data_IF_294495271968
#
_entry.id   IF_294495271968
#
_cell.length_a   1.000
_cell.length_b   1.000
_cell.length_c   1.000
_cell.angle_alpha   90.00
_cell.angle_beta   90.00
_cell.angle_gamma   90.00
#
_symmetry.space_group_name_H-M   'P 1'
#
loop_
_entity.id
_entity.type
_entity.pdbx_description
1 polymer ?
#
# COMPACT_ATOMS: atom_id res chain seq x y z
N UNK A 1 -36.48 -18.97 -31.34
CA UNK A 1 -36.46 -17.29 -32.42
C UNK A 1 -34.70 -17.25 -31.93
N UNK A 2 -33.95 -17.03 -32.13
CA UNK A 2 -32.47 -16.32 -32.00
C UNK A 2 -32.24 -15.31 -32.68
N UNK A 3 -32.32 -14.22 -32.29
CA UNK A 3 -31.61 -12.97 -33.22
C UNK A 3 -30.46 -12.72 -33.37
N UNK A 4 -29.82 -12.74 -35.04
CA UNK A 4 -28.58 -12.30 -34.93
C UNK A 4 -28.33 -11.20 -34.42
N UNK A 5 -26.81 -11.68 -33.55
CA UNK A 5 -25.72 -11.16 -33.15
C UNK A 5 -25.83 -9.58 -34.58
N UNK A 6 -25.23 -8.61 -34.32
CA UNK A 6 -25.00 -7.27 -35.19
C UNK A 6 -23.10 -7.68 -34.89
N UNK A 7 -22.67 -8.01 -36.42
CA UNK A 7 -21.49 -8.03 -36.40
C UNK A 7 -20.82 -6.61 -36.18
N UNK A 8 -19.56 -6.48 -35.58
CA UNK A 8 -19.12 -4.65 -35.14
C UNK A 8 -19.08 -4.62 -36.88
N UNK A 9 -18.99 -3.16 -37.30
CA UNK A 9 -19.25 -2.47 -38.57
C UNK A 9 -18.00 -1.75 -37.88
N UNK A 10 -16.81 -2.23 -39.01
CA UNK A 10 -15.59 -1.22 -38.48
C UNK A 10 -15.75 0.21 -39.88
N UNK A 11 -16.14 1.42 -38.97
CA UNK A 11 -16.12 2.63 -39.50
C UNK A 11 -14.43 2.92 -40.56
N UNK A 12 -15.19 2.87 -41.72
CA UNK A 12 -14.06 2.99 -42.86
C UNK A 12 -14.05 4.09 -42.92
N UNK A 13 -12.99 4.87 -42.86
CA UNK A 13 -13.03 6.24 -43.75
C UNK A 13 -12.14 6.36 -44.81
N UNK A 14 -12.26 7.46 -46.02
CA UNK A 14 -11.49 7.30 -47.17
C UNK A 14 -10.89 8.73 -47.10
N UNK A 15 -9.25 8.76 -46.59
CA UNK A 15 -8.45 9.68 -47.17
C UNK A 15 -7.36 9.34 -47.93
N UNK A 16 -7.91 9.97 -48.89
CA UNK A 16 -7.09 10.23 -50.43
C UNK A 16 -7.19 8.79 -51.47
N UNK A 17 -8.63 8.15 -51.40
CA UNK A 17 -8.76 6.80 -52.20
C UNK A 17 -8.59 5.95 -51.33
N UNK A 18 -7.90 5.91 -50.31
CA UNK A 18 -7.30 4.70 -49.65
C UNK A 18 -8.10 4.42 -48.22
N UNK A 19 -8.54 3.39 -48.19
CA UNK A 19 -9.33 3.01 -47.06
C UNK A 19 -8.56 3.09 -45.81
N UNK A 20 -9.18 3.46 -44.42
CA UNK A 20 -8.15 3.71 -43.33
C UNK A 20 -9.58 3.32 -42.41
N UNK A 21 -8.55 2.34 -41.54
CA UNK A 21 -9.20 1.75 -40.89
C UNK A 21 -9.57 2.62 -39.21
N UNK A 22 -10.73 3.38 -38.91
CA UNK A 22 -9.79 4.69 -37.73
C UNK A 22 -10.60 4.34 -36.32
N UNK A 23 -11.15 2.64 -36.29
CA UNK A 23 -11.48 2.38 -35.27
C UNK A 23 -10.89 0.80 -35.13
N UNK A 24 -10.09 0.22 -34.28
CA UNK A 24 -9.60 -0.91 -34.10
C UNK A 24 -10.62 -1.91 -34.39
N UNK A 25 -10.12 -3.30 -34.82
CA UNK A 25 -11.24 -4.58 -34.70
C UNK A 25 -11.90 -4.86 -33.19
N UNK A 26 -13.10 -4.95 -33.41
CA UNK A 26 -13.80 -5.49 -32.39
C UNK A 26 -14.34 -4.30 -31.15
N UNK A 27 -14.29 -2.92 -31.93
CA UNK A 27 -14.83 -1.54 -31.02
C UNK A 27 -16.14 -1.57 -31.41
N UNK A 28 -16.85 -1.58 -30.39
CA UNK A 28 -18.47 -1.27 -30.76
C UNK A 28 -18.44 0.57 -30.10
N UNK A 29 -19.65 0.88 -30.96
CA UNK A 29 -20.16 2.28 -31.27
C UNK A 29 -21.17 2.44 -30.41
N UNK A 30 -21.57 3.16 -29.51
CA UNK A 30 -23.06 3.78 -28.91
C UNK A 30 -22.98 5.24 -28.95
N UNK A 31 -24.07 5.64 -29.54
CA UNK A 31 -24.51 6.91 -29.93
C UNK A 31 -25.68 7.43 -28.99
N UNK A 32 -25.84 9.01 -28.70
CA UNK A 32 -27.14 9.53 -27.99
C UNK A 32 -27.81 8.85 -27.26
N UNK A 33 -29.00 8.57 -26.70
CA UNK A 33 -30.22 8.31 -26.25
C UNK A 33 -29.76 6.66 -25.43
N UNK A 34 -29.27 5.92 -26.87
CA UNK A 34 -28.61 4.31 -26.35
C UNK A 34 -27.67 4.62 -25.71
N UNK A 35 -26.54 5.30 -25.66
CA UNK A 35 -25.39 5.02 -24.56
C UNK A 35 -25.61 5.70 -23.32
N UNK A 36 -26.10 6.61 -23.23
CA UNK A 36 -26.82 6.95 -22.38
C UNK A 36 -27.50 5.76 -21.65
N UNK A 37 -28.70 5.49 -21.81
CA UNK A 37 -29.25 4.21 -21.07
C UNK A 37 -28.56 3.04 -20.30
N UNK A 38 -27.37 2.51 -21.54
CA UNK A 38 -26.40 1.92 -21.42
C UNK A 38 -25.43 2.23 -20.68
N UNK A 39 -25.06 3.00 -20.09
CA UNK A 39 -23.99 3.85 -19.43
C UNK A 39 -24.84 3.71 -18.30
N UNK A 40 -25.59 4.34 -18.38
CA UNK A 40 -26.83 4.41 -16.55
C UNK A 40 -27.15 2.86 -15.87
N UNK A 41 -27.43 1.67 -16.99
CA UNK A 41 -27.61 0.22 -16.43
C UNK A 41 -26.03 -0.14 -16.12
N UNK A 42 -25.14 0.20 -16.49
CA UNK A 42 -24.02 -0.44 -15.75
C UNK A 42 -23.74 -0.11 -14.94
N UNK A 43 -23.71 1.32 -15.03
CA UNK A 43 -23.30 1.79 -13.62
C UNK A 43 -24.18 1.40 -12.23
N UNK A 44 -25.91 1.27 -12.52
CA UNK A 44 -27.15 0.45 -11.58
C UNK A 44 -26.50 -0.66 -11.45
N UNK A 45 -25.96 -1.75 -12.16
CA UNK A 45 -25.76 -3.12 -12.03
C UNK A 45 -24.61 -3.02 -11.17
N UNK A 46 -23.13 -2.35 -11.08
CA UNK A 46 -22.23 -1.99 -10.35
C UNK A 46 -22.57 -2.09 -9.07
N UNK A 47 -23.87 -0.90 -8.58
CA UNK A 47 -24.28 -0.25 -7.67
C UNK A 47 -24.77 -1.22 -6.89
N UNK A 48 -25.80 -1.93 -7.42
CA UNK A 48 -26.60 -3.12 -7.01
C UNK A 48 -25.68 -4.49 -6.55
N UNK A 49 -24.83 -4.85 -7.66
CA UNK A 49 -23.70 -5.92 -6.86
C UNK A 49 -22.92 -5.48 -5.26
N UNK A 50 -22.82 -4.32 -4.94
CA UNK A 50 -22.58 -4.33 -3.60
C UNK A 50 -23.05 -3.56 -2.67
N UNK A 51 -24.65 -3.15 -3.19
CA UNK A 51 -25.44 -2.85 -1.90
C UNK A 51 -25.69 -3.72 -0.53
N UNK A 52 -26.15 -5.35 -0.94
CA UNK A 52 -26.31 -6.16 0.19
C UNK A 52 -24.97 -6.27 0.91
N UNK A 53 -23.59 -5.70 0.83
CA UNK A 53 -22.55 -5.80 2.02
C UNK A 53 -22.67 -4.44 2.65
N UNK A 54 -23.94 -3.42 2.15
CA UNK A 54 -24.01 -2.13 3.28
C UNK A 54 -24.45 -2.32 4.27
N UNK A 55 -23.74 -1.76 5.36
CA UNK A 55 -24.59 -1.32 6.74
C UNK A 55 -24.10 -2.58 7.63
N UNK A 56 -24.54 -2.18 8.90
CA UNK A 56 -24.72 -3.59 10.15
C UNK A 56 -24.84 -4.95 9.89
N UNK A 57 -25.66 -5.41 9.03
CA UNK A 57 -25.87 -6.32 8.45
C UNK A 57 -25.86 -6.85 7.24
N UNK A 58 -24.83 -5.99 6.43
CA UNK A 58 -24.16 -6.62 4.79
C UNK A 58 -23.47 -8.12 5.09
N UNK A 59 -23.72 -8.51 3.90
CA UNK A 59 -23.52 -9.53 3.93
C UNK A 59 -22.03 -9.91 2.97
N UNK A 60 -21.29 -10.57 3.51
CA UNK A 60 -19.59 -10.87 2.77
C UNK A 60 -19.97 -11.32 0.90
N UNK A 61 -19.08 -11.00 -0.05
CA UNK A 61 -19.29 -11.12 -1.18
C UNK A 61 -18.05 -12.45 -1.44
N UNK A 62 -18.11 -13.35 -1.79
CA UNK A 62 -17.32 -14.30 -2.45
C UNK A 62 -17.07 -14.48 -3.80
N UNK A 63 -15.48 -13.73 -4.19
CA UNK A 63 -14.90 -13.56 -5.74
C UNK A 63 -14.26 -14.83 -5.63
N UNK A 64 -13.73 -15.22 -7.11
CA UNK A 64 -12.90 -16.19 -7.69
C UNK A 64 -12.71 -15.35 -8.95
N UNK A 65 -11.04 -15.42 -8.94
CA UNK A 65 -11.04 -14.95 -10.18
C UNK A 65 -10.11 -16.27 -11.06
N UNK A 66 -9.94 -15.19 -12.55
CA UNK A 66 -9.41 -16.48 -13.42
C UNK A 66 -8.59 -17.12 -12.99
N UNK A 67 -7.61 -17.50 -12.14
CA UNK A 67 -6.51 -18.51 -11.48
C UNK A 67 -7.01 -19.19 -10.51
N UNK A 68 -8.62 -18.90 -9.71
CA UNK A 68 -8.95 -19.52 -8.55
C UNK A 68 -8.64 -19.30 -7.32
N UNK A 69 -8.14 -18.00 -7.25
CA UNK A 69 -7.76 -17.37 -6.18
C UNK A 69 -9.16 -17.03 -5.47
N UNK A 70 -9.51 -16.63 -4.07
CA UNK A 70 -10.92 -16.60 -3.17
C UNK A 70 -10.17 -15.77 -2.85
N UNK A 71 -11.38 -14.29 -2.83
CA UNK A 71 -11.26 -12.83 -2.67
C UNK A 71 -12.71 -13.23 -1.14
N UNK A 72 -12.88 -13.34 -0.02
CA UNK A 72 -13.98 -12.89 0.46
C UNK A 72 -14.05 -11.10 1.35
N UNK A 73 -14.82 -10.49 0.83
CA UNK A 73 -14.86 -9.05 1.83
C UNK A 73 -16.49 -8.55 1.56
N UNK A 74 -16.60 -7.36 2.22
CA UNK A 74 -17.82 -7.17 2.43
C UNK A 74 -17.46 -5.43 2.60
N UNK A 75 -15.90 -5.40 1.89
CA UNK A 75 -15.87 -4.04 1.51
C UNK A 75 -15.73 -3.55 -0.02
N UNK A 76 -16.94 -2.53 -0.33
CA UNK A 76 -16.97 -2.03 -1.42
C UNK A 76 -15.59 -1.82 -2.46
N UNK A 77 -14.95 -1.21 -1.85
CA UNK A 77 -13.45 -0.31 -2.81
C UNK A 77 -13.06 -2.17 -3.23
N UNK A 78 -12.86 -3.18 -2.36
CA UNK A 78 -12.15 -4.56 -1.97
C UNK A 78 -12.55 -5.02 -3.29
N UNK A 79 -13.77 -5.48 -3.12
CA UNK A 79 -15.49 -6.41 -4.26
C UNK A 79 -14.90 -5.57 -5.78
N UNK A 80 -14.88 -3.93 -5.63
CA UNK A 80 -15.17 -3.62 -6.89
C UNK A 80 -14.02 -4.22 -7.78
N UNK A 81 -12.54 -3.92 -6.83
CA UNK A 81 -10.82 -3.89 -7.20
C UNK A 81 -10.76 -5.48 -8.04
N UNK A 82 -11.16 -6.22 -7.27
CA UNK A 82 -11.01 -7.61 -7.29
C UNK A 82 -12.23 -8.16 -8.78
N UNK A 83 -12.93 -7.27 -8.75
CA UNK A 83 -14.08 -7.86 -10.34
C UNK A 83 -13.48 -7.18 -11.42
N UNK A 84 -12.99 -7.89 -12.29
CA UNK A 84 -12.71 -8.21 -13.66
C UNK A 84 -13.86 -7.38 -14.75
N UNK A 85 -13.56 -5.82 -14.74
CA UNK A 85 -14.46 -5.30 -15.18
C UNK A 85 -13.95 -4.50 -16.62
N UNK A 86 -14.79 -4.84 -18.15
CA UNK A 86 -14.12 -3.82 -19.09
C UNK A 86 -15.14 -3.01 -19.18
N UNK A 87 -16.62 -2.50 -19.47
CA UNK A 87 -17.15 -1.51 -19.62
C UNK A 87 -16.48 -0.72 -19.19
N UNK A 88 -16.23 0.62 -20.02
CA UNK A 88 -15.80 1.88 -19.24
C UNK A 88 -16.65 2.83 -18.03
N UNK A 89 -17.71 2.54 -17.69
CA UNK A 89 -18.85 3.04 -16.60
C UNK A 89 -18.61 2.15 -15.53
N UNK A 90 -18.07 0.81 -15.75
CA UNK A 90 -18.33 -0.20 -14.98
C UNK A 90 -16.12 0.45 -13.95
N UNK A 91 -15.41 0.57 -14.85
CA UNK A 91 -14.41 0.88 -14.71
C UNK A 91 -14.38 2.24 -13.74
N UNK A 92 -15.69 3.18 -14.25
CA UNK A 92 -14.84 4.02 -13.62
C UNK A 92 -15.98 4.61 -12.35
N UNK A 93 -17.07 3.59 -12.01
CA UNK A 93 -17.45 3.36 -10.75
C UNK A 93 -16.70 2.39 -9.83
N UNK A 94 -15.43 1.64 -10.46
CA UNK A 94 -14.41 1.14 -9.22
C UNK A 94 -13.47 2.41 -8.97
N UNK A 95 -13.21 3.36 -9.89
CA UNK A 95 -12.33 4.52 -9.66
C UNK A 95 -13.01 5.50 -8.48
N UNK A 96 -14.41 5.46 -8.56
CA UNK A 96 -14.88 6.19 -7.43
C UNK A 96 -15.03 6.03 -6.41
N UNK A 97 -14.70 4.44 -6.01
CA UNK A 97 -14.72 3.40 -5.30
C UNK A 97 -13.82 4.03 -4.49
N UNK A 98 -12.51 3.76 -5.27
CA UNK A 98 -10.94 3.95 -4.81
C UNK A 98 -10.65 5.11 -4.50
N UNK A 99 -11.31 6.26 -5.34
CA UNK A 99 -10.86 7.79 -4.59
C UNK A 99 -11.80 8.33 -3.33
N UNK A 100 -12.60 7.27 -2.42
CA UNK A 100 -13.19 7.19 -1.50
C UNK A 100 -12.33 6.13 -0.30
N UNK A 101 -11.88 5.37 -1.08
CA UNK A 101 -10.92 4.24 -0.19
C UNK A 101 -9.91 5.72 0.14
N UNK A 102 -8.80 5.95 -0.85
CA UNK A 102 -7.73 6.65 -0.64
C UNK A 102 -7.85 8.48 0.11
N UNK A 103 -9.16 8.41 0.10
CA UNK A 103 -9.09 10.28 0.72
C UNK A 103 -9.96 10.04 2.23
N UNK A 104 -10.39 8.39 2.48
CA UNK A 104 -11.45 8.98 3.43
C UNK A 104 -11.06 7.49 4.16
N UNK A 105 -10.62 6.34 3.40
CA UNK A 105 -10.69 5.18 3.97
C UNK A 105 -11.79 4.58 4.53
N UNK A 106 -13.13 4.95 4.04
CA UNK A 106 -14.41 4.56 4.90
C UNK A 106 -15.47 5.29 3.72
N UNK A 107 -16.42 4.20 4.02
CA UNK A 107 -17.81 5.04 2.81
C UNK A 107 -17.98 4.42 1.60
N UNK A 108 -17.05 3.72 0.95
CA UNK A 108 -16.79 3.49 -0.30
C UNK A 108 -17.97 2.71 -0.79
N UNK A 109 -18.76 1.76 -0.08
CA UNK A 109 -19.92 0.93 -0.86
C UNK A 109 -20.75 1.70 -0.34
N UNK A 110 -21.69 3.00 0.29
CA UNK A 110 -21.71 4.00 0.09
C UNK A 110 -22.26 5.10 -0.98
N UNK A 111 -21.03 5.22 -1.43
CA UNK A 111 -20.93 5.69 -2.31
C UNK A 111 -21.19 5.79 -3.64
N UNK A 112 -20.39 4.67 -4.01
CA UNK A 112 -21.36 3.76 -5.04
C UNK A 112 -22.36 3.02 -5.17
N UNK A 113 -23.08 3.25 -4.21
CA UNK A 113 -25.15 3.06 -4.01
C UNK A 113 -25.75 4.52 -4.51
N UNK A 114 -24.92 5.26 -3.71
CA UNK A 114 -25.70 6.42 -3.74
C UNK A 114 -25.44 7.40 -5.09
N UNK A 115 -24.27 6.87 -6.04
CA UNK A 115 -24.00 7.31 -7.33
C UNK A 115 -25.09 6.19 -7.77
N UNK A 116 -25.08 5.02 -8.17
CA UNK A 116 -26.04 4.24 -8.68
C UNK A 116 -27.54 4.87 -8.45
N UNK A 117 -28.37 5.40 -7.30
CA UNK A 117 -29.31 5.48 -6.89
C UNK A 117 -29.65 7.34 -7.63
N UNK A 118 -28.50 8.15 -7.68
CA UNK A 118 -29.09 9.43 -8.54
C UNK A 118 -29.22 9.20 -9.96
N UNK A 119 -28.37 7.89 -10.42
CA UNK A 119 -28.15 7.67 -11.54
C UNK A 119 -29.73 7.22 -12.44
N UNK A 120 -30.44 6.69 -11.34
CA UNK A 120 -31.53 5.53 -11.14
C UNK A 120 -32.64 7.06 -11.69
N UNK A 121 -32.64 7.72 -10.99
CA UNK A 121 -33.52 8.83 -10.39
C UNK A 121 -32.83 10.09 -11.95
N UNK A 122 -32.10 9.85 -12.31
CA UNK A 122 -32.02 10.48 -13.52
C UNK A 122 -32.05 10.04 -14.72
N UNK A 123 -32.62 8.59 -14.76
CA UNK A 123 -32.67 7.81 -15.82
C UNK A 123 -34.19 8.15 -15.64
N UNK A 124 -35.12 8.18 -14.87
CA UNK A 124 -36.88 8.55 -14.90
C UNK A 124 -36.90 10.00 -15.13
N UNK A 125 -36.08 11.15 -15.06
CA UNK A 125 -36.27 12.35 -15.65
C UNK A 125 -35.86 12.34 -17.09
N UNK A 126 -34.49 11.92 -17.24
CA UNK A 126 -34.27 11.51 -18.93
C UNK A 126 -35.56 10.80 -19.81
N UNK A 127 -36.62 10.26 -19.25
CA UNK A 127 -37.29 9.66 -19.23
C UNK A 127 -38.73 10.41 -19.79
N UNK A 128 -38.29 10.97 -19.03
CA UNK A 128 -39.49 12.22 -18.75
C UNK A 128 -38.70 13.69 -20.08
N UNK A 129 -38.37 13.02 -21.12
CA UNK A 129 -37.10 14.43 -21.88
C UNK A 129 -36.89 15.72 -21.35
N UNK A 130 -36.22 15.11 -19.77
CA UNK A 130 -35.71 16.82 -19.27
C UNK A 130 -33.89 16.58 -19.72
N UNK A 131 -33.50 17.17 -20.20
CA UNK A 131 -32.02 17.24 -20.73
C UNK A 131 -31.32 17.05 -19.70
N UNK A 132 -30.27 16.00 -20.03
CA UNK A 132 -29.17 15.90 -19.02
C UNK A 132 -28.53 16.90 -18.25
N UNK A 133 -28.02 18.07 -19.19
CA UNK A 133 -27.46 19.43 -18.17
C UNK A 133 -28.50 20.04 -17.25
N UNK A 134 -29.47 19.80 -17.44
CA UNK A 134 -30.41 20.70 -16.18
C UNK A 134 -30.25 19.41 -15.08
N UNK A 135 -30.36 18.12 -15.24
CA UNK A 135 -30.27 16.95 -14.28
C UNK A 135 -28.74 17.65 -13.35
N UNK A 136 -27.86 17.63 -14.31
CA UNK A 136 -26.88 17.69 -13.74
C UNK A 136 -26.56 19.41 -12.67
N UNK A 137 -27.24 20.03 -13.23
CA UNK A 137 -27.20 21.67 -13.02
C UNK A 137 -27.76 21.28 -11.51
N UNK A 138 -29.01 20.71 -11.03
CA UNK A 138 -29.78 20.05 -10.30
C UNK A 138 -28.67 19.16 -8.66
N UNK A 139 -28.29 18.30 -9.37
CA UNK A 139 -27.30 17.43 -8.51
C UNK A 139 -26.21 18.37 -8.11
N UNK A 140 -25.70 19.41 -8.90
CA UNK A 140 -24.58 20.18 -8.30
C UNK A 140 -25.07 20.86 -7.22
N UNK A 141 -26.30 21.86 -7.67
CA UNK A 141 -26.94 22.57 -6.73
C UNK A 141 -27.26 21.92 -4.92
N UNK A 142 -27.97 20.75 -5.31
CA UNK A 142 -28.01 19.41 -4.16
C UNK A 142 -26.75 19.02 -3.74
N UNK A 143 -25.95 19.23 -4.53
CA UNK A 143 -24.13 18.81 -3.48
C UNK A 143 -23.83 19.77 -2.81
N UNK A 144 -23.96 21.32 -3.29
CA UNK A 144 -23.78 22.64 -2.24
C UNK A 144 -24.36 22.63 -0.79
N UNK A 145 -26.14 22.09 -0.93
CA UNK A 145 -26.83 22.41 -0.47
C UNK A 145 -26.46 21.29 0.65
N UNK A 146 -26.45 20.06 0.08
CA UNK A 146 -25.72 19.02 1.65
C UNK A 146 -24.70 19.03 1.88
N UNK A 147 -23.61 19.75 1.34
CA UNK A 147 -22.46 20.70 2.11
C UNK A 147 -22.84 21.19 3.32
N UNK A 148 -23.57 22.10 3.00
CA UNK A 148 -23.96 23.31 4.22
C UNK A 148 -24.67 22.31 5.46
N UNK A 149 -25.74 21.58 4.57
CA UNK A 149 -26.55 20.37 5.79
C UNK A 149 -25.32 19.49 6.55
N UNK A 150 -24.27 18.96 5.73
CA UNK A 150 -23.21 18.13 6.32
C UNK A 150 -22.87 19.09 7.73
N UNK A 151 -21.92 20.01 7.11
CA UNK A 151 -21.68 20.82 7.90
C UNK A 151 -22.19 21.27 9.20
N UNK A 152 -23.18 21.62 9.15
CA UNK A 152 -24.18 21.90 10.47
C UNK A 152 -24.73 20.81 11.50
N UNK A 153 -24.33 19.82 10.73
CA UNK A 153 -25.32 18.45 11.56
C UNK A 153 -24.00 17.96 12.15
N UNK A 154 -21.91 18.40 11.93
CA UNK A 154 -21.42 18.16 12.12
C UNK A 154 -21.30 18.33 13.42
N UNK A 155 -20.90 16.98 14.68
CA UNK A 155 -20.08 17.24 15.86
C UNK A 155 -18.50 17.76 15.80
N UNK A 156 -18.01 18.35 16.20
CA UNK A 156 -16.54 18.92 16.27
C UNK A 156 -15.92 18.05 17.62
N UNK A 157 -14.66 17.25 17.02
CA UNK A 157 -14.58 16.13 17.70
C UNK A 157 -12.76 16.90 17.81
N UNK A 158 -12.45 16.86 18.94
CA UNK A 158 -11.33 17.23 19.82
C UNK A 158 -9.66 15.94 19.31
N UNK A 159 -8.66 16.10 19.11
CA UNK A 159 -7.42 14.88 19.14
C UNK A 159 -7.41 14.62 20.39
N UNK A 160 -7.55 15.31 21.18
CA UNK A 160 -7.82 14.80 22.84
C UNK A 160 -9.01 13.52 23.22
N UNK A 161 -10.06 13.81 22.66
CA UNK A 161 -11.05 13.13 22.56
C UNK A 161 -11.17 11.96 22.65
N UNK A 162 -10.53 10.86 22.98
CA UNK A 162 -10.45 9.53 22.86
C UNK A 162 -11.45 8.41 22.24
N UNK A 163 -11.96 9.02 23.33
CA UNK A 163 -13.52 7.91 23.68
C UNK A 163 -14.10 8.75 22.20
N UNK A 164 -14.62 10.04 21.45
CA UNK A 164 -14.77 10.27 20.51
C UNK A 164 -14.64 9.81 19.16
N UNK A 165 -12.91 9.93 19.08
CA UNK A 165 -12.22 8.86 18.13
C UNK A 165 -12.28 6.95 18.15
N UNK A 166 -12.31 6.79 19.02
CA UNK A 166 -12.63 5.48 19.29
C UNK A 166 -13.68 4.95 18.71
N UNK A 167 -15.13 5.89 19.02
CA UNK A 167 -16.31 5.28 17.90
C UNK A 167 -16.41 5.40 16.62
N UNK A 168 -15.89 6.73 15.73
CA UNK A 168 -15.61 6.41 15.10
C UNK A 168 -15.01 5.41 14.17
N UNK A 169 -13.32 5.37 14.92
CA UNK A 169 -12.83 3.71 14.52
C UNK A 169 -14.19 2.66 14.62
N UNK A 170 -14.75 2.02 15.57
CA UNK A 170 -15.61 0.92 15.80
C UNK A 170 -16.51 1.27 15.23
N UNK A 171 -17.00 2.50 14.44
CA UNK A 171 -18.17 2.66 13.27
C UNK A 171 -17.42 2.26 11.84
N UNK A 172 -16.10 2.30 11.72
CA UNK A 172 -15.39 2.01 10.54
C UNK A 172 -15.60 0.86 10.14
N UNK A 173 -15.50 -0.26 11.63
CA UNK A 173 -15.23 -1.95 11.60
C UNK A 173 -16.70 -2.44 11.71
N UNK A 174 -17.61 -1.75 12.18
CA UNK A 174 -19.06 -2.29 12.10
C UNK A 174 -19.30 -2.97 11.02
N UNK A 175 -19.79 -4.02 11.22
CA UNK A 175 -20.08 -5.24 9.98
C UNK A 175 -19.18 -6.01 9.25
N UNK A 176 -17.99 -5.67 9.89
CA UNK A 176 -16.51 -6.15 9.15
C UNK A 176 -16.38 -7.52 9.72
N UNK A 177 -15.34 -8.12 9.07
CA UNK A 177 -14.67 -9.36 10.08
C UNK A 177 -14.26 -9.43 11.46
N UNK A 178 -13.68 -8.05 11.45
CA UNK A 178 -13.08 -7.39 12.66
C UNK A 178 -13.75 -7.05 13.93
N UNK A 179 -15.13 -7.54 13.36
CA UNK A 179 -16.39 -6.58 14.38
C UNK A 179 -16.30 -7.42 15.80
N UNK A 180 -15.89 -8.76 15.92
CA UNK A 180 -15.61 -9.18 17.13
C UNK A 180 -14.92 -8.81 18.30
N UNK A 181 -13.68 -7.66 18.03
CA UNK A 181 -12.46 -7.59 18.45
C UNK A 181 -12.41 -6.23 18.11
N UNK A 182 -13.66 -5.48 17.67
CA UNK A 182 -13.51 -3.81 17.03
C UNK A 182 -12.82 -3.15 18.28
N UNK A 183 -13.52 -3.37 19.28
CA UNK A 183 -12.88 -2.74 21.05
C UNK A 183 -11.59 -2.18 21.15
N UNK A 184 -10.90 -3.61 20.61
CA UNK A 184 -9.54 -3.64 21.33
C UNK A 184 -9.00 -2.90 20.13
N UNK A 185 -8.86 -3.15 18.75
CA UNK A 185 -8.64 -2.61 17.37
C UNK A 185 -8.53 -1.13 17.57
N UNK A 186 -9.77 -0.84 17.91
CA UNK A 186 -10.13 0.70 17.63
C UNK A 186 -9.06 1.42 18.64
N UNK A 187 -8.88 0.98 20.10
CA UNK A 187 -7.71 1.75 20.54
C UNK A 187 -6.69 1.59 20.46
N UNK A 188 -5.95 0.81 19.58
CA UNK A 188 -5.07 0.66 18.70
C UNK A 188 -4.53 1.50 17.67
N UNK A 189 -5.64 1.51 16.75
CA UNK A 189 -5.79 2.77 15.87
C UNK A 189 -5.89 4.06 16.47
N UNK A 190 -6.34 4.03 17.01
CA UNK A 190 -6.71 5.81 17.99
C UNK A 190 -5.12 5.96 18.37
N UNK A 191 -4.66 5.14 19.25
CA UNK A 191 -3.31 5.52 19.95
C UNK A 191 -2.12 5.62 18.29
N UNK A 192 -2.40 4.90 17.28
CA UNK A 192 -1.09 4.51 16.39
C UNK A 192 -1.40 6.35 15.71
N UNK A 193 -2.77 6.44 15.35
CA UNK A 193 -3.15 7.73 14.38
C UNK A 193 -2.47 8.61 15.41
N UNK A 194 -2.99 8.96 16.74
CA UNK A 194 -2.56 10.00 17.81
C UNK A 194 -1.40 10.18 17.86
N UNK A 195 -0.57 8.66 17.49
CA UNK A 195 0.88 9.24 17.46
C UNK A 195 1.93 9.87 15.86
N UNK A 196 1.01 9.88 15.03
CA UNK A 196 1.73 10.37 13.91
C UNK A 196 1.19 12.08 13.67
N UNK A 197 -0.06 11.86 14.51
CA UNK A 197 -0.86 13.16 14.30
C UNK A 197 0.25 14.42 14.58
N UNK A 198 0.18 15.58 13.62
CA UNK A 198 0.88 16.78 13.66
C UNK A 198 -0.26 17.77 13.37
N UNK A 199 -0.24 18.88 14.33
CA UNK A 199 -0.92 20.28 14.19
C UNK A 199 -0.22 21.00 13.12
N UNK A 200 -0.96 21.64 12.11
CA UNK A 200 -0.47 22.09 11.25
C UNK A 200 -1.77 23.27 11.17
N UNK A 201 -1.16 24.54 11.49
CA UNK A 201 -2.52 25.65 12.02
C UNK A 201 -3.39 25.42 12.66
N UNK A 202 -4.31 25.67 12.67
CA UNK A 202 -5.47 25.35 13.13
C UNK A 202 -6.27 24.00 13.38
N UNK A 203 -5.31 23.15 12.61
CA UNK A 203 -6.10 21.67 12.07
C UNK A 203 -4.76 20.44 12.46
N UNK A 204 -5.26 19.56 12.94
CA UNK A 204 -4.47 17.97 12.65
C UNK A 204 -4.48 17.33 11.79
N UNK A 205 -2.93 17.06 11.20
CA UNK A 205 -3.03 16.15 9.85
C UNK A 205 -2.22 14.47 9.98
N UNK A 206 -2.60 13.95 10.28
CA UNK A 206 -2.24 12.20 10.00
C UNK A 206 -1.73 11.78 8.77
N UNK A 207 -0.97 11.32 9.14
CA UNK A 207 -0.40 11.23 7.15
C UNK A 207 0.23 9.21 7.64
N UNK A 208 -1.32 8.62 7.15
CA UNK A 208 -1.56 6.94 7.32
C UNK A 208 0.00 6.74 7.00
N UNK A 209 0.89 7.02 5.92
CA UNK A 209 2.24 6.11 5.57
C UNK A 209 2.98 6.04 5.98
N UNK A 210 2.68 6.90 7.33
CA UNK A 210 3.48 6.78 8.79
C UNK A 210 3.22 5.28 9.65
N UNK A 211 2.36 5.10 9.39
CA UNK A 211 1.66 3.69 10.36
C UNK A 211 2.08 2.49 9.15
N UNK A 212 2.86 1.82 9.75
CA UNK A 212 3.34 0.46 9.28
C UNK A 212 2.34 -1.05 10.03
N UNK A 213 1.74 -0.90 8.89
CA UNK A 213 0.49 -2.43 8.67
C UNK A 213 1.49 -3.53 8.61
N UNK A 214 1.50 -4.67 9.29
CA UNK A 214 2.47 -5.83 9.13
C UNK A 214 1.60 -7.02 9.38
N UNK A 215 1.07 -7.46 8.77
CA UNK A 215 0.57 -8.73 8.75
C UNK A 215 1.04 -10.40 9.10
N UNK A 216 1.02 -10.98 10.64
CA UNK A 216 1.40 -12.34 10.40
C UNK A 216 0.82 -13.66 10.44
N UNK A 217 0.82 -14.58 9.76
CA UNK A 217 0.03 -15.81 10.13
C UNK A 217 0.53 -16.37 11.51
N UNK A 218 -0.34 -16.51 12.32
CA UNK A 218 -0.64 -17.19 13.61
C UNK A 218 -1.15 -16.52 14.78
N UNK A 219 -1.55 -17.12 15.81
CA UNK A 219 -2.34 -16.47 16.60
C UNK A 219 -3.88 -16.28 16.67
N UNK A 220 -3.96 -15.08 17.53
CA UNK A 220 -4.97 -14.28 17.17
C UNK A 220 -5.33 -13.15 16.93
N UNK A 221 -6.36 -12.34 16.75
CA UNK A 221 -5.91 -10.88 16.17
C UNK A 221 -5.86 -9.84 17.07
N UNK A 222 -6.64 -10.61 18.74
CA UNK A 222 -6.54 -10.02 19.43
C UNK A 222 -5.01 -10.22 20.47
N UNK A 223 -4.22 -10.53 19.22
CA UNK A 223 -2.52 -10.83 19.51
C UNK A 223 -1.80 -9.48 18.98
N UNK A 224 -2.36 -8.67 18.01
CA UNK A 224 -2.11 -7.42 17.55
C UNK A 224 -1.68 -6.79 18.56
N UNK A 225 -0.47 -6.24 18.22
CA UNK A 225 0.34 -5.06 18.92
C UNK A 225 0.72 -3.58 18.10
N UNK A 226 0.31 -2.62 19.55
CA UNK A 226 1.36 -1.25 18.56
C UNK A 226 2.76 -1.09 18.77
N UNK A 227 3.46 -1.29 17.94
CA UNK A 227 4.75 -1.16 18.28
C UNK A 227 5.64 0.38 18.00
N UNK A 228 5.91 1.10 19.16
CA UNK A 228 6.31 2.52 18.59
C UNK A 228 7.55 2.61 18.20
N UNK A 229 7.94 2.01 16.91
CA UNK A 229 9.20 1.80 16.23
C UNK A 229 8.93 1.75 15.13
N UNK A 230 10.22 0.79 14.71
CA UNK A 230 9.87 0.11 12.37
C UNK A 230 10.05 -1.42 12.89
N UNK A 231 8.91 -1.82 12.67
CA UNK A 231 8.91 -3.19 12.08
C UNK A 231 9.84 -4.02 10.74
N UNK A 232 10.82 -4.47 10.65
CA UNK A 232 11.86 -5.23 9.24
C UNK A 232 11.82 -6.62 9.46
N UNK A 233 11.04 -6.55 8.56
CA UNK A 233 10.34 -8.56 7.88
C UNK A 233 11.21 -8.94 7.33
N UNK A 234 12.55 -8.85 8.60
CA UNK A 234 13.72 -9.86 7.87
C UNK A 234 14.18 -10.24 8.84
N UNK A 235 15.05 -11.39 9.10
CA UNK A 235 15.72 -12.23 9.69
C UNK A 235 17.67 -10.86 10.14
N UNK A 236 17.90 -11.87 11.59
CA UNK A 236 19.55 -11.24 11.79
C UNK A 236 20.17 -12.54 10.58
N UNK A 237 21.23 -12.00 9.88
CA UNK A 237 21.75 -12.45 9.15
C UNK A 237 22.78 -14.01 9.71
N UNK A 238 23.42 -13.84 10.89
CA UNK A 238 23.79 -14.80 11.52
C UNK A 238 23.67 -15.33 12.71
N UNK A 239 23.46 -16.83 12.97
CA UNK A 239 22.85 -17.27 14.26
C UNK A 239 23.52 -16.66 15.43
N UNK A 240 25.04 -16.17 15.60
CA UNK A 240 25.86 -15.84 16.57
C UNK A 240 25.93 -14.37 16.66
N UNK A 241 25.02 -13.53 15.74
CA UNK A 241 24.92 -12.43 16.14
C UNK A 241 24.26 -12.46 17.40
N UNK A 242 24.09 -10.64 18.34
CA UNK A 242 23.09 -10.66 19.30
C UNK A 242 21.73 -10.13 18.83
N UNK A 243 20.92 -10.88 19.04
CA UNK A 243 19.40 -10.73 19.19
C UNK A 243 18.74 -9.35 19.70
N UNK A 244 19.32 -9.16 20.79
CA UNK A 244 18.73 -7.74 21.02
C UNK A 244 19.69 -6.76 21.73
N UNK A 245 19.62 -5.73 21.31
CA UNK A 245 20.57 -4.57 21.76
C UNK A 245 19.90 -3.70 22.22
N UNK A 246 20.46 -2.69 23.36
CA UNK A 246 20.09 -1.67 24.20
C UNK A 246 20.93 -0.31 23.64
N UNK A 247 20.45 0.65 23.53
CA UNK A 247 21.40 1.99 23.10
C UNK A 247 21.52 1.59 21.53
N UNK A 248 20.56 1.33 20.67
CA UNK A 248 21.51 0.95 19.26
C UNK A 248 22.09 2.21 19.04
N UNK A 249 23.33 1.62 17.98
CA UNK A 249 23.70 2.80 17.14
C UNK A 249 23.94 2.22 15.62
N UNK A 250 23.24 2.83 15.04
CA UNK A 250 22.42 1.89 13.79
C UNK A 250 23.17 2.70 12.84
N UNK A 251 23.54 1.99 11.59
CA UNK A 251 24.01 2.14 10.40
C UNK A 251 23.28 1.95 9.42
N UNK A 252 22.73 2.39 8.36
CA UNK A 252 22.27 1.83 7.08
C UNK A 252 23.00 2.51 5.95
N UNK A 253 23.31 1.63 5.80
CA UNK A 253 24.23 0.97 4.45
C UNK A 253 23.40 0.75 2.91
N UNK A 254 23.30 1.49 1.89
CA UNK A 254 23.18 1.30 0.49
C UNK A 254 24.54 0.12 -0.17
N UNK A 255 24.75 -0.23 0.28
CA UNK A 255 26.48 -0.90 -0.74
C UNK A 255 26.17 -2.12 -0.24
N UNK A 256 26.94 -3.04 -0.93
CA UNK A 256 26.84 -4.22 -0.63
C UNK A 256 28.06 -4.45 -0.08
N UNK A 257 28.11 -5.56 1.24
CA UNK A 257 28.89 -6.01 2.37
C UNK A 257 29.37 -7.28 1.44
N UNK A 258 30.11 -7.07 0.10
CA UNK A 258 30.48 -8.17 -0.80
C UNK A 258 31.65 -7.58 -1.70
N UNK A 259 32.28 -8.91 -2.09
CA UNK A 259 33.63 -8.75 -3.16
C UNK A 259 32.70 -8.08 -4.96
N UNK A 260 32.91 -7.34 -4.51
CA UNK A 260 32.28 -6.58 -5.72
C UNK A 260 32.89 -7.66 -7.54
N UNK A 261 32.43 -7.72 -8.09
CA UNK A 261 32.08 -8.51 -9.81
C UNK A 261 33.03 -7.47 -10.30
N UNK A 262 33.84 -7.61 -11.16
CA UNK A 262 34.34 -7.08 -12.09
C UNK A 262 33.23 -6.48 -13.30
N UNK A 263 32.95 -5.29 -13.62
CA UNK A 263 31.70 -5.08 -14.48
C UNK A 263 32.30 -5.42 -16.20
N UNK A 264 34.11 -5.90 -16.13
CA UNK A 264 33.66 -6.77 -17.43
C UNK A 264 34.09 -8.16 -16.52
N UNK A 265 33.68 -9.30 -17.48
CA UNK A 265 33.31 -10.44 -17.53
C UNK A 265 35.61 -10.46 -17.69
N UNK A 266 35.98 -10.56 -16.68
CA UNK A 266 37.19 -10.76 -16.23
C UNK A 266 37.56 -12.26 -16.00
N UNK A 267 38.09 -13.17 -16.51
CA UNK A 267 38.51 -14.58 -16.44
C UNK A 267 39.92 -14.46 -15.42
N UNK A 268 40.43 -14.84 -14.57
CA UNK A 268 41.61 -14.73 -13.67
C UNK A 268 41.72 -16.18 -13.79
N UNK A 269 42.67 -16.72 -14.82
CA UNK A 269 43.39 -18.07 -14.26
C UNK A 269 44.23 -18.42 -13.02
N UNK A 270 43.83 -19.01 -12.27
CA UNK A 270 45.33 -18.83 -11.37
C UNK A 270 45.61 -20.69 -11.48
N UNK A 271 46.67 -20.43 -11.74
CA UNK A 271 47.41 -22.28 -11.84
C UNK A 271 48.33 -22.62 -10.82
N UNK A 272 48.60 -21.88 -9.80
CA UNK A 272 49.67 -21.85 -8.38
C UNK A 272 48.73 -22.01 -7.41
N UNK A 273 48.28 -23.22 -6.65
CA UNK A 273 48.04 -23.10 -5.31
C UNK A 273 48.01 -22.28 -4.02
N UNK A 274 49.21 -21.83 -4.63
CA UNK A 274 50.19 -20.73 -3.67
C UNK A 274 49.44 -19.11 -4.18
N UNK A 275 49.19 -18.73 -5.48
CA UNK A 275 48.30 -17.93 -5.78
C UNK A 275 47.34 -18.14 -5.79
N UNK A 276 46.42 -19.01 -5.21
CA UNK A 276 44.98 -19.16 -5.42
C UNK A 276 44.69 -18.93 -3.33
N UNK A 277 45.38 -19.45 -2.90
CA UNK A 277 45.60 -19.35 -1.32
C UNK A 277 45.66 -17.19 -0.87
N UNK A 278 46.72 -16.84 -1.80
CA UNK A 278 46.99 -15.12 -1.97
C UNK A 278 45.99 -14.72 -2.02
N UNK A 279 44.96 -14.91 -2.91
CA UNK A 279 43.59 -14.36 -3.47
C UNK A 279 42.46 -14.29 -2.80
N UNK A 280 42.67 -15.48 -1.90
CA UNK A 280 41.53 -15.80 -0.79
C UNK A 280 42.02 -14.75 0.53
N UNK A 281 43.38 -14.83 0.70
CA UNK A 281 43.65 -13.72 1.81
C UNK A 281 43.33 -12.47 1.26
N UNK A 282 43.38 -11.74 0.50
CA UNK A 282 43.23 -10.98 0.14
C UNK A 282 41.53 -10.64 0.10
N UNK A 283 40.62 -11.48 -0.11
CA UNK A 283 38.93 -11.35 -0.22
C UNK A 283 38.79 -11.16 1.10
N UNK A 284 39.35 -12.20 1.83
CA UNK A 284 39.17 -12.01 3.57
C UNK A 284 39.57 -10.80 4.16
N UNK A 285 40.47 -10.24 3.93
CA UNK A 285 41.19 -9.01 4.42
C UNK A 285 40.42 -8.02 4.10
N UNK A 286 39.60 -7.88 2.55
CA UNK A 286 39.09 -6.73 1.98
C UNK A 286 37.36 -6.73 2.88
N UNK A 287 36.87 -7.99 3.13
CA UNK A 287 35.87 -7.81 3.64
C UNK A 287 35.73 -7.64 5.18
N UNK A 288 37.09 -8.17 6.05
CA UNK A 288 37.41 -7.39 7.11
C UNK A 288 37.84 -6.24 7.03
N UNK A 289 38.00 -5.13 6.68
CA UNK A 289 38.59 -3.99 6.23
C UNK A 289 37.31 -3.21 6.38
N UNK A 290 36.01 -3.71 5.45
CA UNK A 290 34.84 -3.11 5.44
C UNK A 290 34.34 -2.69 7.08
N UNK A 291 34.22 -4.67 7.57
CA UNK A 291 33.56 -4.65 8.98
C UNK A 291 33.89 -4.16 10.10
N UNK A 292 35.62 -4.05 9.70
CA UNK A 292 36.11 -3.36 11.07
C UNK A 292 36.22 -1.55 10.69
N UNK A 293 36.07 -0.73 9.44
CA UNK A 293 35.43 0.26 9.37
C UNK A 293 34.21 0.83 10.02
N UNK A 294 32.99 -0.31 9.70
CA UNK A 294 31.77 -0.18 10.41
C UNK A 294 32.16 -0.06 11.76
N UNK A 295 32.64 -0.94 12.54
CA UNK A 295 33.07 -1.02 14.22
C UNK A 295 33.53 0.38 14.47
N UNK A 296 34.50 0.83 13.99
CA UNK A 296 35.25 1.65 14.23
C UNK A 296 34.33 3.18 14.36
N UNK A 297 33.31 3.21 13.54
CA UNK A 297 31.96 4.66 13.72
C UNK A 297 31.09 3.82 15.36
N UNK A 298 31.67 2.98 15.56
CA UNK A 298 30.64 2.44 17.78
C UNK A 298 29.40 2.00 16.88
N UNK A 299 29.10 1.36 15.44
CA UNK A 299 27.80 1.11 15.40
C UNK A 299 28.17 -0.20 15.87
N UNK A 300 26.36 -0.76 16.51
CA UNK A 300 26.09 -2.20 16.99
C UNK A 300 24.65 -2.64 16.18
N UNK A 301 24.37 -1.91 15.35
CA UNK A 301 23.52 -2.67 14.43
C UNK A 301 23.69 -2.04 13.38
N UNK A 302 23.44 -2.84 11.93
CA UNK A 302 23.91 -2.77 10.61
C UNK A 302 22.17 -3.22 9.79
N UNK A 303 22.03 -2.70 9.43
CA UNK A 303 20.88 -2.35 7.47
C UNK A 303 21.07 -2.10 6.82
N UNK A 304 21.60 -3.17 5.95
CA UNK A 304 21.95 -3.27 4.44
C UNK A 304 21.11 -3.26 4.18
N UNK A 305 20.70 -2.30 2.55
CA UNK A 305 20.07 -2.44 1.62
C UNK A 305 20.65 -3.41 0.07
N UNK A 306 21.85 -3.90 0.86
CA UNK A 306 22.00 -4.95 -0.56
C UNK A 306 22.79 -6.54 0.45
N UNK A 307 23.60 -6.89 -0.43
CA UNK A 307 23.96 -8.40 0.30
C UNK A 307 25.37 -8.57 1.04
N UNK A 308 24.94 -8.96 2.31
CA UNK A 308 26.42 -9.51 3.14
C UNK A 308 26.79 -10.79 2.97
N UNK A 309 28.21 -10.57 2.22
CA UNK A 309 29.06 -11.93 2.12
C UNK A 309 29.11 -12.55 3.64
N UNK A 310 28.78 -14.04 3.31
CA UNK A 310 29.30 -14.61 4.89
C UNK A 310 30.44 -14.93 5.83
N UNK A 311 31.56 -14.65 5.26
CA UNK A 311 32.73 -13.88 5.54
C UNK A 311 32.33 -13.12 6.53
N UNK A 312 31.89 -11.66 5.77
CA UNK A 312 31.70 -10.68 6.46
C UNK A 312 30.21 -10.64 7.49
N UNK A 313 29.82 -11.48 7.53
CA UNK A 313 28.59 -11.74 8.54
C UNK A 313 29.46 -12.48 9.27
N UNK A 314 30.68 -13.29 9.28
CA UNK A 314 30.90 -13.97 10.35
C UNK A 314 31.72 -13.11 10.96
N UNK A 315 32.47 -11.92 10.62
CA UNK A 315 33.07 -10.59 11.27
C UNK A 315 32.27 -9.99 12.16
N UNK A 316 30.64 -9.46 11.53
CA UNK A 316 29.94 -8.57 12.03
C UNK A 316 29.71 -9.03 13.35
N UNK A 317 29.69 -10.69 13.29
CA UNK A 317 28.83 -11.47 14.62
C UNK A 317 30.36 -11.51 15.61
N UNK A 318 31.14 -11.85 15.00
CA UNK A 318 32.56 -11.57 15.97
C UNK A 318 33.03 -10.26 16.70
N UNK A 319 32.42 -9.06 16.33
CA UNK A 319 32.04 -8.12 16.74
C UNK A 319 31.09 -7.54 17.37
N UNK A 320 30.31 -8.51 17.49
CA UNK A 320 28.76 -8.11 18.43
C UNK A 320 27.83 -7.28 18.10
N UNK A 321 28.03 -7.09 16.73
CA UNK A 321 27.11 -6.48 15.37
C UNK A 321 25.98 -7.12 15.18
N UNK A 322 24.64 -6.96 15.67
CA UNK A 322 23.35 -7.14 14.79
C UNK A 322 23.60 -6.78 13.46
N UNK A 323 23.37 -7.68 12.11
CA UNK A 323 23.22 -6.96 10.82
C UNK A 323 21.94 -7.92 10.05
N UNK A 324 21.12 -7.11 9.80
CA UNK A 324 20.45 -7.69 8.49
C UNK A 324 20.56 -7.11 6.95
N UNK A 325 20.35 -8.17 6.14
CA UNK A 325 20.32 -7.89 5.13
C UNK A 325 19.17 -7.72 3.93
N UNK A 326 19.75 -6.99 2.72
CA UNK A 326 18.35 -7.08 1.85
C UNK A 326 17.13 -5.93 2.33
N UNK A 327 17.34 -5.29 3.07
CA UNK A 327 16.35 -4.39 3.76
C UNK A 327 15.60 -3.63 2.43
N UNK A 328 14.45 -3.49 2.48
CA UNK A 328 13.58 -2.97 1.51
C UNK A 328 14.31 -1.65 1.37
N UNK A 329 13.75 -0.36 0.09
CA UNK A 329 14.72 0.90 0.23
C UNK A 329 13.45 1.63 0.94
N UNK A 330 11.93 0.86 0.91
CA UNK A 330 10.92 2.06 1.55
C UNK A 330 11.51 1.68 3.28
N UNK A 331 11.85 0.68 3.54
CA UNK A 331 12.14 0.34 5.19
C UNK A 331 13.36 1.14 5.47
N UNK A 332 14.08 1.46 4.70
CA UNK A 332 15.43 2.26 5.22
C UNK A 332 15.19 3.48 5.11
N UNK A 333 14.23 4.25 4.06
CA UNK A 333 14.00 5.58 4.28
C UNK A 333 13.15 5.66 5.51
N UNK A 334 12.33 4.83 6.15
CA UNK A 334 11.16 4.73 7.20
C UNK A 334 12.41 4.70 8.79
N UNK A 335 13.33 3.66 8.43
CA UNK A 335 14.78 3.83 9.13
C UNK A 335 15.52 4.62 9.14
N UNK A 336 15.71 5.84 8.28
CA UNK A 336 16.27 6.27 8.65
C UNK A 336 15.77 7.96 9.38
N UNK A 337 13.92 8.06 8.96
CA UNK A 337 13.46 8.80 9.32
C UNK A 337 12.88 8.14 11.18
N UNK A 338 12.76 7.11 11.53
CA UNK A 338 12.80 7.03 12.84
C UNK A 338 13.66 7.41 13.92
N UNK A 339 15.12 6.69 13.34
CA UNK A 339 16.18 6.82 14.26
C UNK A 339 17.62 8.08 13.59
N UNK A 340 17.13 8.69 12.81
CA UNK A 340 17.93 9.68 12.51
C UNK A 340 19.12 9.37 11.75
N UNK A 341 19.49 7.95 11.28
CA UNK A 341 20.41 7.74 10.87
C UNK A 341 20.61 8.28 9.23
N UNK A 342 21.80 8.30 8.87
CA UNK A 342 21.94 8.48 6.98
C UNK A 342 22.02 7.23 6.75
N UNK A 343 21.38 7.03 5.21
CA UNK A 343 21.27 6.02 4.37
C UNK A 343 22.93 6.72 3.62
N UNK A 344 23.93 5.76 3.80
CA UNK A 344 25.09 5.82 2.83
C UNK A 344 25.63 5.06 2.15
N UNK A 345 25.47 5.28 0.78
CA UNK A 345 26.36 4.45 -0.41
C UNK A 345 27.54 4.01 -0.54
N UNK A 346 28.17 4.02 -0.12
CA UNK A 346 30.09 3.79 0.35
C UNK A 346 30.26 3.25 1.75
N UNK A 347 31.12 2.45 2.07
CA UNK A 347 30.95 2.31 3.61
C UNK A 347 32.19 3.60 3.87
N UNK A 348 32.95 3.62 2.45
CA UNK A 348 34.05 4.86 3.25
C UNK A 348 33.62 6.39 3.65
N UNK A 349 32.29 6.46 3.63
CA UNK A 349 31.50 8.00 3.77
C UNK A 349 30.52 7.27 5.07
N UNK A 350 30.58 6.09 6.11
CA UNK A 350 30.15 5.59 6.92
C UNK A 350 31.18 6.57 8.48
N UNK A 351 30.40 7.82 8.84
CA UNK A 351 30.42 8.34 9.85
C UNK A 351 30.14 8.30 11.32
N UNK A 352 30.28 8.50 12.39
CA UNK A 352 29.48 8.62 13.54
C UNK A 352 28.14 9.45 13.40
N UNK A 353 28.64 10.44 12.74
CA UNK A 353 27.45 11.29 12.85
C UNK A 353 26.05 10.96 11.80
N UNK A 354 26.48 9.82 10.95
CA UNK A 354 25.78 9.55 10.05
C UNK A 354 24.90 8.07 10.96
N UNK A 355 25.66 8.24 11.95
CA UNK A 355 24.32 7.36 12.87
C UNK A 355 23.55 7.66 13.48
N UNK A 356 21.91 6.90 13.32
CA UNK A 356 21.05 6.68 13.78
C UNK A 356 21.27 6.36 15.49
N UNK A 357 19.90 6.23 16.30
CA UNK A 357 19.60 5.91 17.60
C UNK A 357 18.61 5.28 18.01
N UNK A 358 18.74 3.95 18.24
CA UNK A 358 16.95 3.48 18.98
C UNK A 358 17.53 2.75 20.70
N UNK A 359 16.45 3.16 21.31
CA UNK A 359 16.36 2.56 22.83
C UNK A 359 16.68 0.78 22.93
N UNK A 360 16.20 0.36 21.70
CA UNK A 360 16.10 -0.87 21.76
C UNK A 360 15.80 -1.84 20.12
N UNK A 361 16.90 -2.47 19.17
CA UNK A 361 16.83 -3.04 18.53
C UNK A 361 16.64 -4.57 19.15
N UNK A 362 15.71 -5.66 18.76
CA UNK A 362 15.44 -7.10 18.63
C UNK A 362 14.65 -7.61 17.54
N UNK A 363 15.29 -8.98 17.53
CA UNK A 363 14.48 -9.72 16.78
C UNK A 363 13.73 -10.69 17.55
N UNK A 364 12.15 -10.96 16.81
CA UNK A 364 11.37 -11.42 17.31
C UNK A 364 10.66 -11.93 16.57
N UNK A 365 10.56 -13.74 17.32
CA UNK A 365 9.73 -14.84 16.47
C UNK A 365 8.39 -14.24 16.57
N UNK A 366 7.54 -14.06 15.54
CA UNK A 366 6.25 -14.02 16.00
C UNK A 366 5.57 -15.16 15.13
N UNK A 367 4.88 -16.07 16.19
CA UNK A 367 4.58 -17.23 15.91
C UNK A 367 3.18 -17.59 15.44
#
# INVERSE_FOLDING_TARGET
MSQPMSQPQATLAQLGGVPVLILKEGTTRKTGREAMQLNIMVAKAIAETVKTTLGPKGMDKMLIDSLGDITISNDGATILDEMDVQHPVAKLMVEVAKAQDDEVGDGTTTTVVLAGELLREAEKLLDKNIHSTVIISGFKKAQERAKEVLKRMATKVEIDDKEALKKVAMTAMRGKSVAAVRDYLADLVVDAVKQIAEKRGDKYVADIDYIQLIKKKGGAIRDTQLVYGIIVDKEVVHPSMPKRIENAKIALIDAPLEIEKTEIDAEIRINDPEQMKAFLEEEEKLLKDMVDRIKSTGANVVFCQKGIDDMAQYFLAKAGILAVRRVKKSDMEKLSRATGAKIVTKIEDLTPEALGTAKLVEERKVA
#
